data_IF_045464897119
#
_entry.id   IF_045464897119
#
_cell.length_a   1.000
_cell.length_b   1.000
_cell.length_c   1.000
_cell.angle_alpha   90.00
_cell.angle_beta   90.00
_cell.angle_gamma   90.00
#
_symmetry.space_group_name_H-M   'P 1'
#
loop_
_entity.id
_entity.type
_entity.pdbx_description
1 polymer ?
#
# COMPACT_ATOMS: atom_id res chain seq x y z
N UNK A 1 2.02 -4.91 -13.17
CA UNK A 1 2.51 -5.91 -12.58
C UNK A 1 1.63 -7.05 -11.69
N UNK A 2 1.29 -7.93 -11.88
CA UNK A 2 0.74 -8.92 -11.81
C UNK A 2 0.80 -9.66 -9.88
N UNK A 3 0.53 -9.37 -8.93
CA UNK A 3 0.80 -10.06 -7.52
C UNK A 3 0.44 -11.51 -7.47
N UNK A 4 1.10 -12.31 -7.34
CA UNK A 4 0.53 -13.37 -7.21
C UNK A 4 -0.49 -13.43 -6.05
N UNK A 5 -1.52 -15.02 -5.68
CA UNK A 5 -2.87 -14.33 -4.80
C UNK A 5 -2.07 -14.49 -3.46
N UNK A 6 -1.62 -14.80 -2.43
CA UNK A 6 -0.90 -14.68 -1.06
C UNK A 6 -0.62 -13.14 -1.00
N UNK A 7 0.33 -12.38 -2.41
CA UNK A 7 1.27 -11.12 -1.96
C UNK A 7 0.17 -10.09 -2.34
N UNK A 8 -1.13 -10.61 -2.90
CA UNK A 8 -2.26 -9.77 -3.27
C UNK A 8 -2.69 -9.61 -1.33
N UNK A 9 -3.25 -10.85 -1.28
CA UNK A 9 -3.85 -11.18 0.13
C UNK A 9 -3.30 -10.27 1.24
N UNK A 10 -1.44 -10.65 1.43
CA UNK A 10 -0.90 -9.80 2.10
C UNK A 10 -0.87 -8.08 1.80
N UNK A 11 -0.55 -7.89 1.09
CA UNK A 11 -0.93 -6.26 0.39
C UNK A 11 -2.16 -5.31 1.04
N UNK A 12 -3.53 -6.38 0.91
CA UNK A 12 -4.93 -6.20 1.32
C UNK A 12 -4.55 -5.71 3.02
N UNK A 13 -4.52 -7.02 3.79
CA UNK A 13 -4.02 -6.85 5.18
C UNK A 13 -3.50 -6.06 5.28
N UNK A 14 -2.67 -5.73 5.17
CA UNK A 14 -1.67 -4.69 5.20
C UNK A 14 -2.06 -3.02 5.06
N UNK A 15 -2.61 -2.88 4.27
CA UNK A 15 -3.87 -1.47 3.93
C UNK A 15 -4.79 -1.38 4.85
N UNK A 16 -5.45 -2.78 4.94
CA UNK A 16 -6.56 -2.52 6.05
C UNK A 16 -5.90 -2.25 7.51
N UNK A 17 -4.72 -2.81 7.92
CA UNK A 17 -4.52 -2.70 9.13
C UNK A 17 -3.80 -1.02 9.67
N UNK A 18 -3.17 -0.38 8.24
CA UNK A 18 -2.67 0.98 8.00
C UNK A 18 -3.59 1.98 8.25
N UNK A 19 -5.24 1.41 8.00
CA UNK A 19 -6.37 2.29 7.97
C UNK A 19 -7.12 2.73 9.35
N UNK A 20 -6.79 1.58 10.21
CA UNK A 20 -6.75 1.25 11.70
C UNK A 20 -6.16 2.22 12.09
N UNK A 21 -6.93 3.70 12.48
CA UNK A 21 -6.38 4.21 13.57
C UNK A 21 -6.06 4.40 15.14
N UNK A 22 -6.24 3.01 15.29
CA UNK A 22 -5.85 2.26 16.56
C UNK A 22 -4.45 1.55 16.56
N UNK A 23 -3.71 1.55 15.32
CA UNK A 23 -2.63 0.43 15.60
C UNK A 23 -1.45 2.06 15.61
N UNK A 24 -0.45 1.47 16.49
CA UNK A 24 0.55 2.18 17.24
C UNK A 24 1.36 2.61 16.37
N UNK A 25 2.03 3.79 16.26
CA UNK A 25 2.96 4.58 15.39
C UNK A 25 4.52 3.65 15.21
N UNK A 26 4.87 2.95 16.51
CA UNK A 26 5.88 2.58 16.22
C UNK A 26 5.80 0.94 15.58
N UNK A 27 4.27 0.39 15.42
CA UNK A 27 4.49 -0.76 14.38
C UNK A 27 3.91 -0.33 12.94
N UNK A 28 3.10 1.30 12.79
CA UNK A 28 2.70 1.62 11.87
C UNK A 28 3.97 1.40 10.56
N UNK A 29 5.47 1.88 11.22
CA UNK A 29 6.41 2.43 10.34
C UNK A 29 6.85 0.91 9.48
N UNK A 30 6.48 -0.21 10.44
CA UNK A 30 7.00 -1.17 9.52
C UNK A 30 5.85 -1.72 8.72
N UNK A 31 4.77 -1.76 8.66
CA UNK A 31 3.85 -2.07 8.39
C UNK A 31 4.11 -1.57 6.75
N UNK A 32 3.93 0.17 6.75
CA UNK A 32 4.09 0.76 5.54
C UNK A 32 5.12 0.27 4.50
N UNK A 33 6.63 -0.20 5.61
CA UNK A 33 7.59 -0.67 4.84
C UNK A 33 7.94 -1.85 3.74
N UNK A 34 6.93 -2.52 4.94
CA UNK A 34 6.73 -3.86 3.84
C UNK A 34 5.54 -3.64 2.98
N UNK A 35 4.48 -2.78 3.26
CA UNK A 35 3.61 -2.38 2.27
C UNK A 35 4.20 -1.65 1.03
N UNK A 36 5.15 -1.17 0.98
CA UNK A 36 5.88 -0.31 0.05
C UNK A 36 6.94 -1.09 -1.09
N UNK A 37 7.72 -2.27 -0.15
CA UNK A 37 8.53 -3.42 -0.77
C UNK A 37 7.58 -3.83 -1.58
N UNK A 38 6.57 -4.35 -0.87
CA UNK A 38 5.46 -5.60 -1.51
C UNK A 38 4.87 -5.05 -2.81
N UNK A 39 4.41 -3.53 -2.95
CA UNK A 39 3.81 -3.43 -4.35
C UNK A 39 4.98 -2.55 -4.93
N UNK A 40 6.34 -2.40 -4.47
CA UNK A 40 7.27 -1.56 -5.13
C UNK A 40 6.97 -0.11 -5.67
N UNK A 41 6.27 0.36 -4.57
CA UNK A 41 5.63 1.66 -4.71
C UNK A 41 5.89 2.24 -3.39
N UNK A 42 6.99 3.38 -3.65
CA UNK A 42 7.53 4.38 -2.14
C UNK A 42 6.82 5.27 -1.76
N UNK A 43 5.37 5.52 -2.53
CA UNK A 43 4.56 6.73 -1.91
C UNK A 43 2.76 5.66 -1.57
N UNK A 44 3.10 4.76 -1.33
CA UNK A 44 1.66 4.00 -1.31
C UNK A 44 0.82 4.63 -0.25
N UNK A 45 1.14 5.48 0.68
CA UNK A 45 0.83 6.21 1.75
C UNK A 45 0.33 7.40 1.46
N UNK A 46 0.69 7.99 0.25
CA UNK A 46 0.12 9.04 -0.63
C UNK A 46 -1.37 8.72 -1.16
N UNK A 47 -1.37 7.33 -2.04
CA UNK A 47 -2.42 6.91 -2.62
C UNK A 47 -3.75 6.23 -1.60
N UNK A 48 -3.66 6.49 -0.56
CA UNK A 48 -3.70 5.90 0.57
C UNK A 48 -5.01 6.96 1.14
N UNK A 49 -4.22 7.80 1.61
CA UNK A 49 -5.09 9.55 2.61
C UNK A 49 -4.57 10.60 1.71
N UNK A 50 -4.18 10.54 0.86
CA UNK A 50 -3.68 12.11 0.39
C UNK A 50 -4.56 12.23 -1.38
N UNK A 51 -5.21 10.91 -2.01
CA UNK A 51 -5.73 10.77 -2.98
C UNK A 51 -6.91 11.31 -3.16
N UNK A 52 -7.64 12.30 -4.01
CA UNK A 52 -9.38 12.58 -4.03
C UNK A 52 -9.50 12.35 -5.75
N UNK A 53 -10.54 11.14 -6.04
CA UNK A 53 -11.21 10.89 -5.02
C UNK A 53 -10.36 9.74 -3.85
N UNK A 54 -10.99 9.37 -3.01
CA UNK A 54 -10.57 8.31 -2.16
C UNK A 54 -10.77 6.83 -2.95
N UNK A 55 -9.31 6.62 -2.59
CA UNK A 55 -9.35 5.24 -3.74
C UNK A 55 -9.67 3.90 -2.60
N UNK A 56 -10.84 2.84 -2.84
CA UNK A 56 -10.76 1.34 -2.25
C UNK A 56 -9.57 0.71 -1.54
N UNK A 57 -9.73 0.44 -0.64
CA UNK A 57 -8.43 -0.90 -0.63
C UNK A 57 -7.72 -1.11 -1.61
N UNK A 58 -8.47 -2.30 -2.52
CA UNK A 58 -8.18 -2.78 -3.59
C UNK A 58 -7.67 -1.40 -4.56
N UNK A 59 -8.29 -0.80 -5.15
CA UNK A 59 -8.11 0.24 -5.97
C UNK A 59 -6.45 0.99 -5.35
N UNK A 60 -6.35 1.21 -4.18
CA UNK A 60 -4.92 1.55 -3.47
C UNK A 60 -3.38 -0.18 -4.55
N UNK A 61 -4.13 -0.97 -4.41
CA UNK A 61 -3.27 -1.51 -4.70
C UNK A 61 -3.06 -1.84 -6.07
N UNK A 62 -4.40 -1.73 -6.84
CA UNK A 62 -4.15 -1.60 -8.76
C UNK A 62 -3.18 0.02 -9.03
N UNK A 63 -3.92 1.01 -8.61
CA UNK A 63 -2.75 2.17 -8.20
C UNK A 63 -1.34 2.04 -8.20
N UNK A 64 -0.96 1.45 -6.74
CA UNK A 64 0.18 1.55 -6.56
C UNK A 64 1.38 0.35 -7.61
N UNK A 65 0.81 -0.57 -8.12
CA UNK A 65 0.89 -1.37 -9.29
C UNK A 65 1.05 -0.82 -10.64
N UNK A 66 0.56 0.11 -10.57
CA UNK A 66 0.53 0.93 -12.08
C UNK A 66 2.24 1.86 -11.98
N UNK A 67 2.71 2.01 -10.74
CA UNK A 67 3.93 2.56 -10.32
C UNK A 67 4.77 1.71 -11.34
N UNK A 68 5.62 2.80 -11.72
CA UNK A 68 6.68 2.62 -12.51
C UNK A 68 8.18 3.20 -12.41
N UNK A 69 8.74 2.92 -11.38
CA UNK A 69 10.06 4.08 -10.77
C UNK A 69 10.23 4.42 -12.52
N UNK A 70 10.60 5.41 -12.68
CA UNK A 70 11.28 6.24 -13.57
C UNK A 70 12.65 5.82 -13.56
N UNK A 71 13.48 4.91 -14.10
CA UNK A 71 14.86 4.11 -14.10
C UNK A 71 15.46 5.60 -14.71
N UNK A 72 16.15 5.66 -13.72
CA UNK A 72 17.52 7.22 -13.82
C UNK A 72 18.40 6.63 -14.59
#
# INVERSE_FOLDING_TARGET
MELDGPTRSRALALVRELRNPAIPDEETGARVDELERVLRCPHVISLMFFREPELSDEEVIEEALKYQPFAL
#
